data_IF_683403999800
#
_entry.id   IF_683403999800
#
_cell.length_a   1.000
_cell.length_b   1.000
_cell.length_c   1.000
_cell.angle_alpha   90.00
_cell.angle_beta   90.00
_cell.angle_gamma   90.00
#
_symmetry.space_group_name_H-M   'P 1'
#
loop_
_entity.id
_entity.type
_entity.pdbx_description
1 polymer ?
#
# COMPACT_ATOMS: atom_id res chain seq x y z
N UNK A 1 -36.79 -12.40 -32.04
CA UNK A 1 -37.56 -12.89 -32.67
C UNK A 1 -37.24 -11.59 -33.88
N UNK A 2 -37.10 -10.95 -34.85
CA UNK A 2 -35.42 -12.03 -35.26
C UNK A 2 -34.35 -10.92 -36.09
N UNK A 3 -33.34 -11.57 -36.54
CA UNK A 3 -32.42 -10.93 -36.73
C UNK A 3 -31.99 -9.77 -37.99
N UNK A 4 -31.06 -9.21 -37.91
CA UNK A 4 -30.06 -9.22 -39.02
C UNK A 4 -29.96 -8.43 -39.84
N UNK A 5 -28.33 -7.79 -40.26
CA UNK A 5 -27.61 -7.02 -41.14
C UNK A 5 -26.25 -7.25 -40.77
N UNK A 6 -25.38 -7.52 -41.08
CA UNK A 6 -23.83 -7.08 -40.67
C UNK A 6 -22.99 -6.96 -42.14
N UNK A 7 -21.71 -6.92 -41.44
CA UNK A 7 -20.20 -6.87 -42.42
C UNK A 7 -19.95 -5.41 -43.42
N UNK A 8 -19.73 -4.52 -43.20
CA UNK A 8 -18.18 -4.74 -44.00
C UNK A 8 -17.32 -3.24 -43.00
N UNK A 9 -16.35 -3.84 -42.61
CA UNK A 9 -14.79 -3.14 -42.25
C UNK A 9 -13.70 -4.01 -41.49
N UNK A 10 -13.64 -4.91 -42.14
CA UNK A 10 -12.17 -5.67 -41.55
C UNK A 10 -10.86 -5.60 -42.82
N UNK A 11 -10.28 -4.75 -41.79
CA UNK A 11 -8.90 -5.45 -43.01
C UNK A 11 -7.55 -4.38 -42.42
N UNK A 12 -8.18 -3.39 -41.98
CA UNK A 12 -7.35 -1.99 -41.39
C UNK A 12 -6.24 -2.52 -39.62
N UNK A 13 -7.01 -3.16 -39.12
CA UNK A 13 -6.17 -3.64 -37.67
C UNK A 13 -5.06 -4.13 -37.56
N UNK A 14 -4.79 -4.78 -38.62
CA UNK A 14 -4.06 -6.60 -38.46
C UNK A 14 -2.13 -5.59 -38.17
N UNK A 15 -1.89 -4.37 -38.86
CA UNK A 15 -0.44 -4.11 -38.85
C UNK A 15 -0.37 -3.47 -38.13
N UNK A 16 -0.74 -2.51 -36.82
CA UNK A 16 -0.50 -1.86 -35.73
C UNK A 16 0.29 -2.93 -34.73
N UNK A 17 -1.03 -4.01 -34.82
CA UNK A 17 -0.56 -5.14 -33.47
C UNK A 17 0.89 -5.67 -34.19
N UNK A 18 1.22 -6.55 -34.99
CA UNK A 18 2.82 -6.91 -34.93
C UNK A 18 3.95 -5.32 -35.31
N UNK A 19 3.86 -4.60 -34.93
CA UNK A 19 4.61 -3.82 -35.03
C UNK A 19 4.65 -3.67 -33.21
N UNK A 20 3.53 -3.51 -32.63
CA UNK A 20 4.09 -3.21 -31.10
C UNK A 20 4.73 -5.06 -30.82
N UNK A 21 4.23 -5.59 -31.20
CA UNK A 21 4.70 -7.11 -30.73
C UNK A 21 6.07 -7.66 -31.10
N UNK A 22 6.79 -6.63 -32.32
CA UNK A 22 7.88 -6.90 -32.59
C UNK A 22 8.58 -6.04 -31.71
N UNK A 23 8.71 -4.73 -31.66
CA UNK A 23 9.05 -4.08 -30.42
C UNK A 23 8.97 -4.42 -29.23
N UNK A 24 7.94 -5.23 -28.48
CA UNK A 24 7.86 -5.70 -27.49
C UNK A 24 9.06 -6.99 -27.47
N UNK A 25 9.25 -7.84 -28.78
CA UNK A 25 10.04 -8.98 -28.72
C UNK A 25 11.85 -8.91 -28.07
N UNK A 26 12.01 -7.78 -29.00
CA UNK A 26 13.45 -7.37 -28.81
C UNK A 26 13.78 -7.12 -27.23
N UNK A 27 12.75 -5.99 -26.65
CA UNK A 27 13.03 -5.57 -25.28
C UNK A 27 12.41 -6.81 -24.27
N UNK A 28 11.86 -7.52 -24.38
CA UNK A 28 11.50 -9.16 -23.83
C UNK A 28 12.93 -10.08 -23.61
N UNK A 29 13.20 -10.28 -24.76
CA UNK A 29 14.17 -11.63 -24.51
C UNK A 29 15.70 -11.46 -24.24
N UNK A 30 15.88 -9.87 -24.50
CA UNK A 30 16.90 -9.51 -23.77
C UNK A 30 17.25 -9.49 -22.28
N UNK A 31 16.09 -9.74 -21.37
CA UNK A 31 15.96 -9.22 -20.45
C UNK A 31 15.38 -10.78 -19.26
N UNK A 32 15.16 -11.74 -20.22
CA UNK A 32 15.20 -12.92 -19.32
C UNK A 32 15.73 -14.55 -20.24
N UNK A 33 16.60 -14.57 -20.34
CA UNK A 33 16.84 -15.76 -21.83
C UNK A 33 16.41 -17.09 -21.12
N UNK A 34 16.36 -17.01 -19.81
CA UNK A 34 16.09 -18.71 -18.81
C UNK A 34 14.63 -18.59 -19.49
N UNK A 35 13.56 -17.86 -19.83
CA UNK A 35 11.81 -17.78 -19.72
C UNK A 35 12.02 -18.29 -21.37
N UNK A 36 12.62 -17.88 -22.27
CA UNK A 36 12.57 -18.10 -23.75
C UNK A 36 13.29 -18.95 -24.49
N UNK A 37 13.62 -20.05 -23.65
CA UNK A 37 13.67 -20.93 -23.63
C UNK A 37 12.55 -22.16 -23.77
N UNK A 38 12.03 -21.97 -22.89
CA UNK A 38 10.71 -23.18 -22.69
C UNK A 38 9.29 -23.15 -23.62
N UNK A 39 9.42 -21.86 -24.23
CA UNK A 39 8.77 -21.41 -24.83
C UNK A 39 8.75 -21.65 -26.31
N UNK A 40 10.22 -22.15 -26.71
CA UNK A 40 10.53 -23.16 -27.90
C UNK A 40 10.13 -24.27 -28.49
N UNK A 41 10.30 -24.26 -27.38
CA UNK A 41 9.49 -26.36 -27.08
C UNK A 41 8.79 -26.53 -27.85
N UNK A 42 7.82 -25.86 -27.13
CA UNK A 42 5.94 -26.22 -27.45
C UNK A 42 5.74 -26.20 -29.23
N UNK A 43 6.08 -25.17 -29.53
CA UNK A 43 6.27 -24.75 -30.91
C UNK A 43 6.53 -25.72 -32.01
N UNK A 44 7.15 -26.81 -31.42
CA UNK A 44 7.62 -28.04 -32.67
C UNK A 44 7.31 -29.48 -32.92
N UNK A 45 5.99 -29.26 -32.03
CA UNK A 45 5.09 -30.56 -32.36
C UNK A 45 3.19 -30.18 -32.15
N UNK A 46 3.21 -30.11 -33.87
CA UNK A 46 1.95 -30.08 -34.26
C UNK A 46 1.51 -30.04 -35.39
N UNK A 47 1.98 -30.49 -36.16
CA UNK A 47 1.73 -31.22 -37.59
C UNK A 47 1.48 -32.78 -37.62
N UNK A 48 0.15 -33.05 -38.26
CA UNK A 48 -0.25 -34.34 -38.15
C UNK A 48 -0.84 -34.84 -37.09
N UNK A 49 -1.95 -35.41 -36.54
CA UNK A 49 -2.99 -35.79 -38.06
C UNK A 49 -4.34 -36.02 -37.34
N UNK A 50 -5.71 -35.93 -38.39
CA UNK A 50 -7.01 -35.94 -37.94
C UNK A 50 -7.46 -37.03 -38.38
N UNK A 51 -8.42 -37.98 -37.40
CA UNK A 51 -9.03 -39.31 -37.46
C UNK A 51 -9.27 -39.77 -36.64
N UNK A 52 -10.73 -40.57 -36.04
CA UNK A 52 -12.21 -40.76 -36.79
C UNK A 52 -12.68 -41.59 -35.99
N UNK A 53 -13.80 -40.92 -35.40
CA UNK A 53 -15.45 -42.09 -35.26
C UNK A 53 -15.17 -43.16 -34.23
N UNK A 54 -15.79 -44.26 -33.63
CA UNK A 54 -17.26 -44.13 -33.17
C UNK A 54 -17.59 -45.29 -32.28
N UNK A 55 -18.73 -44.59 -31.20
CA UNK A 55 -19.95 -45.28 -30.69
C UNK A 55 -19.69 -46.78 -29.38
N UNK A 56 -20.73 -46.59 -28.65
CA UNK A 56 -21.36 -47.78 -27.75
C UNK A 56 -21.04 -48.16 -26.42
N UNK A 57 -21.41 -47.68 -25.20
CA UNK A 57 -22.18 -48.18 -24.65
C UNK A 57 -21.76 -49.61 -24.11
N UNK A 58 -22.36 -49.64 -22.81
CA UNK A 58 -22.72 -50.88 -21.68
C UNK A 58 -21.64 -51.83 -21.50
N UNK A 59 -21.57 -52.08 -20.07
CA UNK A 59 -22.28 -52.79 -18.94
C UNK A 59 -22.78 -52.45 -17.54
N UNK A 60 -23.16 -53.09 -16.78
CA UNK A 60 -23.63 -52.85 -15.38
C UNK A 60 -23.66 -54.27 -14.29
N UNK A 61 -23.33 -53.96 -13.30
CA UNK A 61 -24.48 -54.01 -11.93
C UNK A 61 -23.07 -55.43 -10.92
N UNK A 62 -23.50 -54.85 -9.61
CA UNK A 62 -22.82 -55.50 -8.30
C UNK A 62 -21.85 -54.54 -7.54
N UNK A 63 -21.96 -54.45 -6.26
CA UNK A 63 -22.64 -54.35 -5.27
C UNK A 63 -22.68 -54.66 -3.48
N UNK A 64 -23.00 -53.68 -3.49
CA UNK A 64 -23.05 -53.41 -1.76
C UNK A 64 -21.87 -54.01 -0.88
N UNK A 65 -22.19 -53.89 0.36
CA UNK A 65 -21.08 -53.90 1.44
C UNK A 65 -19.78 -52.98 1.80
N UNK A 66 -19.68 -52.32 2.89
CA UNK A 66 -20.26 -52.21 4.28
C UNK A 66 -20.75 -50.88 4.64
N UNK A 67 -21.26 -50.35 5.74
CA UNK A 67 -21.62 -49.26 6.46
C UNK A 67 -22.55 -49.62 7.51
N UNK A 68 -21.63 -50.02 8.84
CA UNK A 68 -22.40 -50.00 10.25
C UNK A 68 -21.32 -50.78 11.24
N UNK A 69 -21.13 -49.39 12.24
CA UNK A 69 -21.01 -50.13 13.39
C UNK A 69 -21.23 -48.75 14.50
N UNK A 70 -22.36 -49.74 15.60
CA UNK A 70 -23.04 -49.03 16.48
C UNK A 70 -21.98 -47.46 16.95
N UNK A 71 -22.94 -46.18 17.57
CA UNK A 71 -23.75 -45.97 18.62
C UNK A 71 -23.98 -46.25 19.47
N UNK A 72 -23.79 -45.31 21.12
CA UNK A 72 -24.04 -45.60 22.29
C UNK A 72 -24.25 -46.73 22.98
N UNK A 73 -23.91 -46.34 24.43
CA UNK A 73 -24.25 -45.58 25.92
C UNK A 73 -23.03 -45.99 26.73
N UNK A 74 -23.38 -45.60 27.83
CA UNK A 74 -23.84 -44.66 28.72
C UNK A 74 -23.36 -44.02 29.93
N UNK A 75 -23.45 -43.02 30.54
CA UNK A 75 -23.09 -42.58 32.35
C UNK A 75 -22.01 -42.76 33.01
N UNK A 76 -21.84 -42.15 34.24
CA UNK A 76 -21.00 -41.97 35.33
C UNK A 76 -19.64 -41.67 34.83
N UNK A 77 -18.88 -40.90 35.90
CA UNK A 77 -19.04 -39.96 37.13
C UNK A 77 -18.99 -38.44 37.32
N UNK A 78 -19.35 -37.53 38.55
CA UNK A 78 -19.00 -36.39 38.28
C UNK A 78 -18.09 -36.32 39.36
N UNK A 79 -16.91 -35.57 39.27
CA UNK A 79 -15.93 -35.53 40.56
C UNK A 79 -16.04 -33.99 40.92
N UNK A 80 -16.63 -34.26 42.21
CA UNK A 80 -16.63 -33.00 42.76
C UNK A 80 -15.41 -32.76 43.67
N UNK A 81 -14.90 -31.69 43.01
CA UNK A 81 -13.70 -30.83 43.67
C UNK A 81 -14.11 -29.95 44.40
N UNK A 82 -14.20 -30.68 46.41
CA UNK A 82 -14.71 -30.04 47.07
C UNK A 82 -13.53 -29.35 48.05
N UNK A 83 -13.53 -27.50 47.85
CA UNK A 83 -12.75 -26.92 48.56
C UNK A 83 -13.54 -26.45 49.47
N UNK A 84 -12.79 -26.92 50.99
CA UNK A 84 -13.35 -26.39 52.29
C UNK A 84 -12.52 -25.39 52.19
N UNK A 85 -13.54 -24.07 52.84
CA UNK A 85 -13.20 -22.92 53.47
C UNK A 85 -12.27 -22.41 54.87
N UNK A 86 -10.80 -22.31 54.75
CA UNK A 86 -10.18 -22.44 56.16
C UNK A 86 -10.09 -21.26 56.67
N UNK A 87 -10.53 -20.82 57.81
CA UNK A 87 -11.10 -20.11 58.82
C UNK A 87 -9.45 -19.57 59.64
N UNK A 88 -9.38 -18.54 59.00
CA UNK A 88 -8.17 -17.88 60.24
C UNK A 88 -8.63 -16.40 60.14
N UNK A 89 -8.66 -16.03 61.58
CA UNK A 89 -10.10 -15.08 61.80
C UNK A 89 -8.59 -14.00 62.86
N UNK A 90 -9.38 -12.83 62.83
CA UNK A 90 -8.88 -11.77 63.89
C UNK A 90 -7.59 -11.30 63.41
N UNK A 91 -7.67 -9.54 63.37
CA UNK A 91 -5.98 -9.01 63.04
C UNK A 91 -6.30 -7.78 62.14
N UNK A 92 -6.90 -7.28 61.36
CA UNK A 92 -6.95 -6.24 60.80
C UNK A 92 -8.35 -5.01 60.62
N UNK A 93 -9.26 -4.79 61.35
CA UNK A 93 -10.02 -3.86 61.53
C UNK A 93 -9.74 -2.23 61.94
N UNK A 94 -9.15 -2.39 62.40
CA UNK A 94 -8.47 -1.04 63.17
C UNK A 94 -7.57 0.27 62.30
N UNK A 95 -7.33 -0.03 61.62
CA UNK A 95 -6.73 0.87 60.13
C UNK A 95 -7.54 1.44 59.07
N UNK A 96 -8.57 1.11 58.82
CA UNK A 96 -9.54 1.43 57.89
C UNK A 96 -10.10 2.70 58.16
N UNK A 97 -10.84 3.43 59.19
CA UNK A 97 -11.23 4.84 59.74
C UNK A 97 -10.37 5.90 59.77
N UNK A 98 -9.14 6.13 59.96
CA UNK A 98 -8.33 7.63 59.61
C UNK A 98 -8.11 7.81 58.38
N UNK A 99 -8.37 7.47 57.08
CA UNK A 99 -7.76 7.57 56.01
C UNK A 99 -8.97 8.81 55.16
N UNK A 100 -10.16 8.94 55.37
CA UNK A 100 -11.50 9.28 55.10
C UNK A 100 -11.87 10.80 55.07
N UNK A 101 -11.21 11.07 56.08
CA UNK A 101 -11.61 12.96 56.52
C UNK A 101 -10.66 13.89 56.10
N UNK A 102 -9.65 13.35 54.57
CA UNK A 102 -8.89 14.28 54.32
C UNK A 102 -8.70 13.84 52.63
N UNK A 103 -9.99 13.46 51.58
CA UNK A 103 -9.84 13.36 50.44
C UNK A 103 -10.80 14.10 50.19
N UNK A 104 -11.78 15.41 50.41
CA UNK A 104 -12.74 15.69 49.57
C UNK A 104 -12.34 17.58 48.87
N UNK A 105 -10.81 17.74 49.49
CA UNK A 105 -10.30 18.84 48.93
C UNK A 105 -9.81 19.03 47.88
N UNK A 106 -9.05 17.42 47.42
CA UNK A 106 -8.34 17.35 46.39
C UNK A 106 -8.67 16.88 44.97
N UNK A 107 -10.30 16.38 45.17
CA UNK A 107 -11.05 16.11 43.70
C UNK A 107 -11.16 16.95 43.02
N UNK A 108 -11.03 18.17 43.08
CA UNK A 108 -11.15 19.43 42.45
C UNK A 108 -9.69 19.65 41.43
N UNK A 109 -8.60 18.79 41.81
CA UNK A 109 -7.11 19.25 41.38
C UNK A 109 -6.98 18.18 39.84
N UNK A 110 -7.84 17.26 39.49
CA UNK A 110 -8.00 16.25 38.71
C UNK A 110 -8.43 16.92 37.48
N UNK A 111 -6.97 16.85 36.14
CA UNK A 111 -7.63 16.89 34.75
C UNK A 111 -7.98 18.43 34.20
N UNK A 112 -7.82 19.76 34.96
CA UNK A 112 -6.96 20.97 34.02
C UNK A 112 -6.03 20.32 33.04
N UNK A 113 -6.67 19.50 31.83
CA UNK A 113 -5.36 19.06 30.70
C UNK A 113 -5.46 20.85 30.17
N UNK A 114 -3.82 21.69 29.48
CA UNK A 114 -3.65 22.49 29.28
C UNK A 114 -4.44 22.75 27.87
N UNK A 115 -5.40 23.91 28.06
CA UNK A 115 -6.55 24.14 27.14
C UNK A 115 -5.81 24.55 26.34
N UNK A 116 -4.29 24.70 25.07
CA UNK A 116 -4.53 25.41 23.92
C UNK A 116 -5.93 26.23 23.74
N UNK A 117 -5.52 27.41 23.03
CA UNK A 117 -6.65 28.35 22.46
C UNK A 117 -7.45 27.62 21.15
N UNK A 118 -8.61 27.60 21.33
CA UNK A 118 -9.25 27.08 20.24
C UNK A 118 -8.57 27.46 18.75
N UNK A 119 -8.31 28.90 18.41
CA UNK A 119 -7.83 28.96 17.34
C UNK A 119 -6.31 28.79 16.74
N UNK A 120 -5.50 28.19 17.83
CA UNK A 120 -4.38 27.73 18.07
C UNK A 120 -4.65 26.38 17.62
N UNK A 121 -5.52 25.77 18.02
CA UNK A 121 -5.96 24.09 17.73
C UNK A 121 -6.03 24.17 16.21
N UNK A 122 -6.90 24.91 15.82
CA UNK A 122 -7.06 24.41 14.50
C UNK A 122 -6.11 25.28 13.75
N UNK A 123 -5.60 26.50 13.61
CA UNK A 123 -4.29 26.56 12.76
C UNK A 123 -3.37 25.32 13.17
N UNK A 124 -2.96 24.50 13.88
CA UNK A 124 -2.34 23.31 14.32
C UNK A 124 -2.20 22.14 13.37
N UNK A 125 -4.18 22.38 13.52
CA UNK A 125 -4.45 21.11 12.86
C UNK A 125 -4.38 21.13 11.63
N UNK A 126 -4.90 22.81 10.85
CA UNK A 126 -4.59 22.86 9.58
C UNK A 126 -3.31 22.75 8.81
N UNK A 127 -2.48 23.17 9.98
CA UNK A 127 -0.70 22.76 9.62
C UNK A 127 -0.50 21.22 9.39
N UNK A 128 -1.28 20.65 9.65
CA UNK A 128 -0.81 18.99 9.69
C UNK A 128 -1.64 18.61 8.76
N UNK A 129 -2.91 19.18 7.90
CA UNK A 129 -3.32 18.89 6.69
C UNK A 129 -2.90 19.02 5.69
N UNK A 130 -1.78 20.41 5.81
CA UNK A 130 -1.30 20.69 4.78
C UNK A 130 0.07 20.01 4.93
N UNK A 131 0.71 19.39 5.69
CA UNK A 131 1.78 18.46 5.68
C UNK A 131 1.71 17.36 4.83
N UNK A 132 0.09 16.88 5.15
CA UNK A 132 -0.32 15.81 5.02
C UNK A 132 -0.91 15.80 3.31
N UNK A 133 -1.55 16.99 3.06
CA UNK A 133 -1.63 17.26 1.60
C UNK A 133 -0.07 17.41 0.54
N UNK A 134 1.10 17.88 1.41
CA UNK A 134 2.28 17.84 0.56
C UNK A 134 2.80 16.43 0.37
N UNK A 135 2.36 15.63 1.16
CA UNK A 135 2.95 14.54 1.77
C UNK A 135 2.32 13.02 0.55
N UNK A 136 1.22 13.67 0.05
CA UNK A 136 0.40 13.19 -1.26
C UNK A 136 0.87 13.27 -2.26
N UNK A 137 1.50 14.87 -2.42
CA UNK A 137 2.27 15.61 -3.63
C UNK A 137 3.30 15.14 -3.89
N UNK A 138 4.26 14.24 -2.66
CA UNK A 138 5.47 13.75 -2.76
C UNK A 138 5.17 11.87 -3.12
N UNK A 139 4.24 11.47 -2.76
CA UNK A 139 4.04 10.14 -3.08
C UNK A 139 3.44 10.45 -4.41
N UNK A 140 2.58 10.69 -4.93
CA UNK A 140 1.95 10.88 -6.68
C UNK A 140 3.17 11.16 -6.94
N UNK A 141 4.18 12.44 -7.05
CA UNK A 141 5.30 12.89 -7.69
C UNK A 141 6.42 11.80 -7.56
N UNK A 142 6.85 11.51 -6.74
CA UNK A 142 8.15 10.04 -6.67
C UNK A 142 7.53 8.70 -7.37
N UNK A 143 5.85 8.52 -7.20
CA UNK A 143 5.23 7.28 -8.09
C UNK A 143 5.54 7.64 -9.72
N UNK A 144 5.16 8.63 -10.14
CA UNK A 144 5.52 9.00 -11.40
C UNK A 144 6.91 8.75 -11.79
N UNK A 145 7.79 9.25 -11.00
CA UNK A 145 9.25 9.37 -11.11
C UNK A 145 9.79 8.29 -11.08
N UNK A 146 9.61 7.16 -10.57
CA UNK A 146 9.51 5.79 -10.65
C UNK A 146 9.25 5.09 -11.55
N UNK A 147 7.65 5.54 -12.45
CA UNK A 147 7.15 4.42 -13.28
C UNK A 147 7.76 5.35 -15.00
N UNK A 148 8.62 6.88 -14.83
CA UNK A 148 9.18 7.29 -15.92
C UNK A 148 10.80 6.96 -15.72
N UNK A 149 11.30 5.66 -14.91
CA UNK A 149 12.24 5.43 -14.27
C UNK A 149 13.65 6.99 -14.64
N UNK A 150 12.78 7.99 -13.90
CA UNK A 150 13.77 9.25 -14.20
C UNK A 150 14.37 9.33 -12.59
N UNK A 151 14.67 7.90 -11.80
CA UNK A 151 14.92 7.88 -10.32
C UNK A 151 16.61 8.04 -9.96
N UNK A 152 17.32 8.25 -10.92
CA UNK A 152 18.84 8.19 -11.00
C UNK A 152 19.26 9.24 -11.78
N UNK A 153 18.80 10.39 -12.50
CA UNK A 153 18.81 11.23 -13.43
C UNK A 153 19.83 12.11 -12.75
N UNK A 154 19.23 12.37 -11.78
CA UNK A 154 20.47 13.76 -11.15
C UNK A 154 21.16 12.75 -10.41
N UNK A 155 22.69 12.43 -11.16
CA UNK A 155 23.74 11.82 -10.41
C UNK A 155 24.13 12.01 -8.86
N UNK A 156 24.39 13.61 -8.86
CA UNK A 156 25.02 14.15 -7.57
C UNK A 156 23.82 14.45 -6.99
N UNK A 157 24.21 14.00 -5.70
CA UNK A 157 23.39 14.80 -4.32
C UNK A 157 24.45 16.03 -3.31
N UNK A 158 23.34 17.00 -3.43
CA UNK A 158 23.74 18.39 -2.56
C UNK A 158 22.30 18.38 -1.50
N UNK A 159 22.77 19.02 -0.51
CA UNK A 159 21.90 18.60 0.41
C UNK A 159 21.28 19.97 0.79
N UNK A 160 21.86 20.82 0.21
CA UNK A 160 21.82 22.84 0.26
C UNK A 160 22.36 23.70 -1.18
N UNK A 161 23.98 23.26 -1.26
CA UNK A 161 24.39 24.25 -2.15
C UNK A 161 24.56 23.27 -3.50
N UNK A 162 24.49 24.32 -4.56
CA UNK A 162 24.65 23.82 -5.64
C UNK A 162 23.24 23.67 -6.65
N UNK A 163 22.37 23.90 -5.72
CA UNK A 163 20.81 22.93 -6.46
C UNK A 163 20.35 23.91 -7.13
N UNK A 164 20.83 24.48 -8.21
CA UNK A 164 20.41 25.48 -9.22
C UNK A 164 20.39 24.40 -10.69
N UNK A 165 19.06 24.64 -10.94
CA UNK A 165 18.80 23.32 -12.33
C UNK A 165 19.47 23.99 -13.80
N UNK A 166 20.57 23.20 -14.42
CA UNK A 166 21.03 23.92 -15.37
C UNK A 166 19.75 24.82 -16.59
N UNK A 167 20.76 26.15 -16.87
CA UNK A 167 19.96 27.30 -17.47
C UNK A 167 20.31 27.16 -18.87
N UNK A 168 21.66 26.94 -19.15
CA UNK A 168 22.54 27.05 -20.51
C UNK A 168 22.55 25.73 -20.90
N UNK A 169 22.48 25.80 -22.13
CA UNK A 169 22.58 24.55 -23.11
C UNK A 169 23.89 23.78 -22.74
N UNK A 170 24.89 24.44 -22.69
CA UNK A 170 26.35 24.03 -22.36
C UNK A 170 26.08 23.09 -20.52
N UNK A 171 25.43 24.06 -19.86
CA UNK A 171 24.99 23.22 -18.40
C UNK A 171 24.31 21.72 -18.66
N UNK A 172 23.51 21.96 -19.32
CA UNK A 172 22.53 20.78 -19.69
C UNK A 172 23.51 19.83 -20.66
N UNK A 173 24.10 20.17 -21.93
CA UNK A 173 25.10 19.18 -22.30
C UNK A 173 25.85 18.14 -21.08
N UNK A 174 26.34 19.11 -20.31
CA UNK A 174 27.64 19.05 -19.28
C UNK A 174 26.80 17.60 -18.09
N UNK A 175 25.51 18.16 -17.99
CA UNK A 175 24.92 16.83 -16.66
C UNK A 175 24.65 16.00 -17.75
N UNK A 176 23.97 16.34 -19.15
CA UNK A 176 23.84 15.00 -19.85
C UNK A 176 25.37 13.42 -19.95
N UNK A 177 26.11 14.75 -20.65
CA UNK A 177 27.73 13.83 -21.09
C UNK A 177 27.67 13.12 -19.91
N UNK A 178 27.51 13.54 -18.47
CA UNK A 178 27.89 12.89 -17.08
C UNK A 178 26.45 11.69 -16.61
N UNK A 179 25.84 11.79 -16.92
CA UNK A 179 24.69 10.98 -17.00
C UNK A 179 24.98 9.75 -17.78
N UNK A 180 25.61 9.70 -18.99
CA UNK A 180 25.24 8.57 -19.74
C UNK A 180 26.98 7.79 -19.16
N UNK A 181 27.87 8.38 -18.25
CA UNK A 181 28.83 7.50 -17.86
C UNK A 181 27.89 6.30 -16.76
N UNK A 182 26.32 6.96 -16.21
CA UNK A 182 26.68 5.66 -14.98
C UNK A 182 25.45 4.59 -15.79
N UNK A 183 25.10 3.87 -15.13
CA UNK A 183 24.58 2.25 -15.62
C UNK A 183 23.02 2.69 -16.01
N UNK A 184 22.38 3.13 -15.77
CA UNK A 184 20.88 3.64 -15.87
C UNK A 184 20.58 4.24 -17.40
N UNK A 185 21.76 4.98 -17.94
CA UNK A 185 22.13 5.62 -19.27
C UNK A 185 22.44 4.27 -20.11
N UNK A 186 23.24 3.48 -19.40
CA UNK A 186 24.11 2.53 -20.22
C UNK A 186 22.94 1.25 -20.49
N UNK A 187 22.13 0.69 -19.77
CA UNK A 187 21.27 -0.57 -19.78
C UNK A 187 20.06 0.01 -19.76
N UNK A 188 19.37 1.12 -19.70
CA UNK A 188 17.91 1.53 -19.50
C UNK A 188 17.60 2.47 -20.63
N UNK A 189 18.57 3.68 -20.93
CA UNK A 189 18.44 4.78 -21.47
C UNK A 189 19.47 5.22 -22.63
N UNK A 190 20.03 3.95 -23.05
CA UNK A 190 20.94 4.01 -23.80
C UNK A 190 21.00 4.91 -25.64
N UNK A 191 19.91 5.43 -25.53
CA UNK A 191 19.29 5.81 -26.89
C UNK A 191 18.78 7.52 -26.96
N UNK A 192 18.48 7.79 -25.72
CA UNK A 192 17.88 9.14 -25.12
C UNK A 192 18.40 10.38 -25.56
N UNK A 193 17.46 11.10 -26.44
CA UNK A 193 17.10 12.79 -26.49
C UNK A 193 18.33 13.49 -25.29
N UNK A 194 18.63 14.70 -25.58
CA UNK A 194 19.11 15.76 -24.70
C UNK A 194 17.82 16.38 -23.89
N UNK A 195 15.94 16.29 -24.79
CA UNK A 195 15.11 16.46 -24.36
C UNK A 195 14.35 15.83 -23.62
N UNK A 196 14.63 14.52 -23.90
CA UNK A 196 14.24 13.44 -23.20
C UNK A 196 15.08 13.11 -21.68
N UNK A 197 16.35 13.47 -21.96
CA UNK A 197 16.96 13.45 -20.27
C UNK A 197 16.68 14.82 -19.57
N UNK A 198 16.46 15.90 -20.38
CA UNK A 198 16.36 17.20 -19.23
C UNK A 198 14.37 17.06 -19.34
N UNK A 199 13.49 16.26 -19.43
CA UNK A 199 12.43 15.73 -18.98
C UNK A 199 12.62 14.97 -17.48
N UNK A 200 13.20 13.70 -17.39
CA UNK A 200 13.85 12.70 -16.52
C UNK A 200 13.92 13.38 -15.57
N UNK A 201 15.51 14.62 -15.67
CA UNK A 201 16.11 15.18 -14.95
C UNK A 201 15.19 16.60 -13.94
N UNK A 202 14.42 16.99 -14.75
CA UNK A 202 13.11 17.60 -14.35
C UNK A 202 11.92 17.33 -13.18
N UNK A 203 11.57 15.75 -13.40
CA UNK A 203 10.76 14.83 -12.29
C UNK A 203 11.46 14.62 -11.02
N UNK A 204 12.77 14.06 -11.32
CA UNK A 204 13.33 13.66 -10.01
C UNK A 204 13.88 15.17 -9.24
N UNK A 205 14.41 15.99 -9.90
CA UNK A 205 15.07 17.42 -9.34
C UNK A 205 12.89 18.00 -8.64
N UNK A 206 12.15 17.83 -9.56
CA UNK A 206 10.58 18.22 -8.90
C UNK A 206 10.41 17.42 -7.42
N UNK A 207 10.56 16.30 -7.80
CA UNK A 207 10.38 15.75 -6.18
C UNK A 207 11.42 15.46 -4.96
N UNK A 208 12.89 15.80 -5.45
CA UNK A 208 14.02 16.46 -4.71
C UNK A 208 13.48 17.88 -3.97
N UNK A 209 12.74 18.90 -4.59
CA UNK A 209 12.99 19.86 -3.87
C UNK A 209 11.49 19.82 -3.63
N UNK A 210 10.69 19.29 -3.72
CA UNK A 210 9.13 18.85 -3.45
C UNK A 210 9.34 18.60 -1.58
N UNK A 211 10.25 17.29 -1.51
CA UNK A 211 10.77 16.57 -0.04
C UNK A 211 11.18 17.80 0.38
N UNK A 212 12.49 18.75 0.15
CA UNK A 212 12.54 19.62 0.86
C UNK A 212 11.74 20.65 1.06
N UNK A 213 10.81 21.16 0.60
CA UNK A 213 9.92 22.07 0.83
C UNK A 213 9.05 21.57 1.74
N UNK A 214 8.72 20.07 1.69
CA UNK A 214 8.20 19.77 2.94
C UNK A 214 8.70 19.39 4.36
N UNK A 215 10.00 19.50 4.09
CA UNK A 215 10.99 19.64 5.39
C UNK A 215 10.78 21.37 6.26
N UNK A 216 10.60 22.35 5.13
CA UNK A 216 10.65 23.87 6.10
C UNK A 216 9.29 24.09 6.25
N UNK A 217 8.16 23.48 5.62
CA UNK A 217 7.08 23.74 5.93
C UNK A 217 6.27 22.93 7.40
N UNK A 218 7.03 21.81 7.63
CA UNK A 218 6.97 20.97 8.96
C UNK A 218 7.80 22.32 10.07
N UNK A 219 9.69 22.15 9.82
CA UNK A 219 9.69 22.74 10.91
C UNK A 219 9.44 24.33 10.98
N UNK A 220 9.40 25.18 10.47
CA UNK A 220 9.05 26.59 10.95
C UNK A 220 8.07 26.36 11.43
N UNK A 221 6.79 26.04 11.27
CA UNK A 221 5.72 26.22 12.09
C UNK A 221 5.80 25.41 13.63
N UNK A 222 6.38 24.29 13.37
CA UNK A 222 6.55 23.22 14.30
C UNK A 222 7.44 23.79 15.54
N UNK A 223 8.77 24.94 15.07
CA UNK A 223 9.29 25.52 15.58
C UNK A 223 8.74 26.83 16.54
N UNK A 224 7.91 27.70 15.62
CA UNK A 224 6.99 28.82 15.81
C UNK A 224 5.86 27.88 17.14
N UNK A 225 5.32 26.93 17.08
CA UNK A 225 4.47 26.82 17.71
C UNK A 225 4.82 26.12 18.87
N UNK A 226 5.92 25.66 19.21
CA UNK A 226 6.70 25.19 20.43
C UNK A 226 6.67 26.01 21.31
N UNK A 227 7.81 27.56 20.61
CA UNK A 227 7.61 28.60 20.90
C UNK A 227 7.01 29.01 21.66
N UNK A 228 5.83 29.13 21.10
CA UNK A 228 4.22 30.08 21.25
C UNK A 228 3.22 29.16 22.42
N UNK A 229 4.10 28.22 22.45
CA UNK A 229 3.46 27.17 23.66
C UNK A 229 1.81 26.54 23.26
N UNK A 230 1.94 26.75 21.81
CA UNK A 230 0.79 25.66 20.99
C UNK A 230 0.42 24.60 20.91
N UNK A 231 2.00 23.49 21.86
CA UNK A 231 1.50 22.11 21.98
C UNK A 231 1.39 21.84 23.32
N UNK A 232 0.26 21.28 23.84
CA UNK A 232 -0.21 20.47 24.68
C UNK A 232 1.10 19.18 24.76
N UNK A 233 1.17 19.10 26.56
CA UNK A 233 2.34 17.63 26.55
C UNK A 233 2.39 16.73 26.50
N UNK A 234 1.05 16.01 25.16
CA UNK A 234 0.47 14.91 24.66
C UNK A 234 1.30 15.07 23.06
N UNK A 235 0.70 16.44 22.24
CA UNK A 235 1.56 16.75 21.39
C UNK A 235 2.92 16.61 21.16
N UNK A 236 3.45 17.31 22.10
CA UNK A 236 5.16 17.35 22.21
C UNK A 236 5.67 16.32 21.32
N UNK A 237 5.67 15.18 22.10
CA UNK A 237 6.55 13.77 21.47
C UNK A 237 5.95 13.39 20.23
N UNK A 238 4.61 13.82 19.96
CA UNK A 238 4.16 13.31 18.08
C UNK A 238 4.89 14.45 17.58
N UNK A 239 5.20 15.58 17.51
CA UNK A 239 5.56 16.37 16.97
C UNK A 239 7.12 16.39 16.52
N UNK A 240 7.42 15.54 17.36
CA UNK A 240 9.15 14.78 17.57
C UNK A 240 9.24 13.78 16.38
N UNK A 241 8.46 12.45 16.96
CA UNK A 241 8.21 11.70 16.09
C UNK A 241 8.08 12.15 14.36
N UNK A 242 7.53 13.06 14.10
CA UNK A 242 6.57 13.28 12.78
C UNK A 242 7.97 14.21 12.02
N UNK A 243 9.01 14.83 13.27
CA UNK A 243 10.08 15.58 12.34
C UNK A 243 11.37 14.29 12.29
N UNK A 244 11.66 13.30 13.34
CA UNK A 244 12.08 11.91 13.36
C UNK A 244 11.78 11.39 12.07
N UNK A 245 10.64 10.99 11.49
CA UNK A 245 10.24 10.50 10.60
C UNK A 245 10.77 11.07 9.28
N UNK A 246 10.51 12.18 8.86
CA UNK A 246 10.50 13.11 8.15
C UNK A 246 12.09 13.64 7.68
N UNK A 247 13.09 13.40 8.50
CA UNK A 247 14.12 13.56 8.50
C UNK A 247 14.58 11.60 7.79
N UNK A 248 14.07 10.90 8.62
CA UNK A 248 14.35 9.12 7.89
C UNK A 248 13.76 9.02 6.28
N UNK A 249 12.94 9.84 6.22
CA UNK A 249 12.39 10.37 4.65
C UNK A 249 13.56 10.69 4.15
N UNK A 250 14.02 11.52 4.18
CA UNK A 250 15.38 12.13 3.51
C UNK A 250 16.48 11.39 3.49
N UNK A 251 16.78 10.69 4.38
CA UNK A 251 17.87 9.64 4.81
C UNK A 251 17.52 8.55 3.51
N UNK A 252 16.29 7.88 3.69
CA UNK A 252 15.98 6.84 2.56
C UNK A 252 15.65 7.29 1.52
N UNK A 253 15.19 8.74 0.57
CA UNK A 253 15.88 9.00 -0.40
C UNK A 253 17.01 9.17 -0.83
N UNK A 254 17.60 9.49 0.14
CA UNK A 254 19.15 9.79 -0.13
C UNK A 254 19.91 8.24 -0.84
N UNK A 255 20.09 7.16 0.52
CA UNK A 255 20.13 5.93 -0.02
C UNK A 255 19.63 5.07 -0.94
N UNK A 256 18.81 5.39 -1.24
CA UNK A 256 18.01 4.84 -2.87
C UNK A 256 18.48 5.19 -3.70
N UNK A 257 18.97 6.68 -3.70
CA UNK A 257 19.72 7.29 -4.94
C UNK A 257 21.09 6.22 -4.59
N UNK A 258 21.65 6.52 -3.65
CA UNK A 258 23.24 6.47 -4.13
C UNK A 258 23.69 4.90 -4.23
N UNK A 259 22.45 4.12 -4.02
CA UNK A 259 22.55 2.42 -3.87
C UNK A 259 22.21 1.81 -5.41
N UNK A 260 21.21 3.16 -6.04
CA UNK A 260 20.81 2.57 -7.23
C UNK A 260 21.78 3.34 -8.39
N UNK A 261 22.84 4.46 -8.23
CA UNK A 261 24.24 5.04 -8.75
C UNK A 261 24.90 4.14 -9.12
N UNK A 262 25.52 2.56 -8.36
CA UNK A 262 26.59 1.52 -8.08
C UNK A 262 25.94 1.05 -9.76
N UNK A 263 27.26 0.48 -10.33
CA UNK A 263 27.14 -0.44 -11.33
C UNK A 263 26.28 -1.93 -10.53
N UNK A 264 25.43 -2.55 -11.06
CA UNK A 264 25.20 -3.94 -10.92
C UNK A 264 25.66 -4.83 -10.97
N UNK A 265 25.74 -5.90 -10.15
CA UNK A 265 26.12 -7.17 -10.93
C UNK A 265 25.78 -7.88 -12.20
N UNK A 266 26.56 -8.75 -12.98
CA UNK A 266 26.35 -9.11 -14.25
C UNK A 266 25.20 -9.35 -14.60
N UNK A 267 24.32 -10.01 -13.57
CA UNK A 267 22.98 -10.31 -13.30
C UNK A 267 21.58 -9.34 -13.37
N UNK A 268 22.08 -8.41 -12.57
CA UNK A 268 21.31 -7.33 -11.99
C UNK A 268 20.62 -6.21 -13.23
N UNK A 269 19.60 -5.34 -13.44
CA UNK A 269 19.22 -4.41 -13.87
C UNK A 269 19.98 -3.45 -12.61
N UNK A 270 20.46 -1.96 -13.33
CA UNK A 270 20.43 -1.40 -12.54
C UNK A 270 19.40 -0.11 -12.19
N UNK A 271 18.58 -0.49 -10.87
CA UNK A 271 17.36 0.17 -10.84
C UNK A 271 17.56 -0.24 -8.90
N UNK A 272 16.57 0.78 -8.31
CA UNK A 272 16.39 1.31 -6.86
C UNK A 272 15.91 0.14 -6.29
N UNK A 273 16.06 -0.86 -5.52
CA UNK A 273 15.76 -2.22 -5.09
C UNK A 273 14.12 -2.35 -3.96
N UNK A 274 13.55 -2.98 -4.73
CA UNK A 274 12.48 -2.70 -3.93
C UNK A 274 11.94 -2.84 -2.64
N UNK A 275 12.84 -3.58 -1.62
CA UNK A 275 13.06 -2.77 -0.15
C UNK A 275 13.29 -1.80 -0.01
N UNK A 276 14.10 -1.60 -0.72
CA UNK A 276 14.44 0.31 -0.06
C UNK A 276 13.03 1.37 -0.78
N UNK A 277 12.21 0.66 -1.99
CA UNK A 277 11.00 1.78 -2.43
C UNK A 277 9.93 1.19 -1.36
N UNK A 278 9.80 0.10 -0.78
CA UNK A 278 8.53 -0.13 -0.07
C UNK A 278 8.68 0.56 1.37
N UNK A 279 10.49 0.33 1.58
CA UNK A 279 10.45 1.02 3.25
C UNK A 279 10.27 2.29 3.34
N UNK A 280 10.47 2.86 1.72
CA UNK A 280 10.26 4.86 1.30
C UNK A 280 9.74 4.95 1.21
N UNK A 281 8.13 3.82 1.02
CA UNK A 281 6.66 4.39 0.83
C UNK A 281 5.90 4.10 2.29
N UNK A 282 6.34 2.65 2.45
CA UNK A 282 5.87 2.52 3.62
C UNK A 282 5.90 3.55 5.34
N UNK A 283 7.12 4.11 5.31
CA UNK A 283 7.28 4.81 6.43
C UNK A 283 6.67 6.51 6.01
N UNK A 284 6.80 6.85 4.64
CA UNK A 284 5.90 7.97 3.90
C UNK A 284 4.43 7.53 4.47
N UNK A 285 3.70 6.24 4.27
CA UNK A 285 2.23 6.05 4.68
C UNK A 285 2.40 6.45 6.38
N UNK A 286 3.21 5.64 6.91
CA UNK A 286 3.38 5.98 8.41
C UNK A 286 3.44 7.67 9.23
N UNK A 287 4.29 8.76 8.36
CA UNK A 287 4.06 9.84 8.90
C UNK A 287 3.12 10.44 8.52
N UNK A 288 2.36 9.94 6.84
CA UNK A 288 1.32 10.17 6.80
C UNK A 288 -0.41 10.53 7.28
N UNK A 289 -0.10 8.78 8.24
CA UNK A 289 -1.11 8.42 8.53
C UNK A 289 -1.48 9.38 10.10
N UNK A 290 -0.49 9.34 10.51
CA UNK A 290 0.44 9.51 12.26
C UNK A 290 -0.62 11.42 12.22
N UNK A 291 0.39 11.59 10.82
CA UNK A 291 -0.13 13.58 11.16
C UNK A 291 -1.75 13.62 10.75
N UNK A 292 -2.16 12.73 9.40
CA UNK A 292 -3.81 12.57 9.45
C UNK A 292 -4.49 12.65 10.63
N UNK A 293 -4.27 11.65 11.44
CA UNK A 293 -4.69 10.90 12.79
C UNK A 293 -5.14 12.71 13.87
N UNK A 294 -3.95 12.88 13.79
CA UNK A 294 -3.58 13.95 14.55
C UNK A 294 -4.46 15.58 14.08
N UNK A 295 -4.08 15.75 12.58
CA UNK A 295 -4.61 16.44 12.24
C UNK A 295 -6.74 16.58 12.04
N UNK A 296 -6.90 15.45 12.09
CA UNK A 296 -8.19 15.03 12.50
C UNK A 296 -8.60 15.08 13.68
N UNK A 297 -7.88 15.02 14.66
CA UNK A 297 -7.79 14.92 15.85
C UNK A 297 -8.16 16.21 16.58
N UNK A 298 -7.71 17.24 15.95
CA UNK A 298 -7.74 19.22 15.88
C UNK A 298 -8.50 19.32 15.56
N UNK A 299 -8.94 19.44 14.00
CA UNK A 299 -9.91 19.75 13.63
C UNK A 299 -11.51 19.09 13.90
N UNK A 300 -11.59 17.55 14.33
CA UNK A 300 -13.06 17.21 14.46
C UNK A 300 -13.15 17.43 15.72
N UNK A 301 -14.30 17.81 15.90
CA UNK A 301 -15.06 17.54 17.23
C UNK A 301 -15.51 16.00 17.29
N UNK A 302 -15.68 15.29 18.49
CA UNK A 302 -15.77 13.98 18.46
C UNK A 302 -17.05 13.77 18.25
N UNK A 303 -18.32 12.69 17.73
CA UNK A 303 -19.32 12.65 18.22
C UNK A 303 -20.01 11.39 18.74
N UNK A 304 -20.92 11.44 20.12
CA UNK A 304 -20.73 9.99 20.15
C UNK A 304 -21.89 8.89 19.25
N UNK A 305 -21.64 7.68 19.62
CA UNK A 305 -22.48 6.60 18.63
C UNK A 305 -23.04 6.61 19.93
N UNK A 306 -24.63 5.77 19.49
CA UNK A 306 -25.41 5.33 20.68
C UNK A 306 -25.02 4.18 20.20
N UNK A 307 -25.27 2.99 21.79
CA UNK A 307 -24.56 2.02 21.86
C UNK A 307 -25.36 0.91 20.73
N UNK A 308 -24.25 -0.35 20.31
CA UNK A 308 -25.16 -1.44 19.51
C UNK A 308 -23.91 -2.46 19.48
N UNK A 309 -24.31 -3.85 19.84
CA UNK A 309 -23.68 -4.86 19.52
C UNK A 309 -22.87 -5.10 18.78
N UNK A 310 -22.87 -4.44 17.92
CA UNK A 310 -22.10 -4.89 16.89
C UNK A 310 -20.98 -3.29 16.76
N UNK A 311 -20.91 -2.33 17.31
CA UNK A 311 -19.87 -1.52 17.60
C UNK A 311 -18.44 -1.64 18.00
N UNK A 312 -18.81 -2.46 18.77
CA UNK A 312 -17.20 -3.08 18.92
C UNK A 312 -16.53 -3.96 18.22
N UNK A 313 -17.37 -4.57 17.28
CA UNK A 313 -17.25 -5.42 16.11
C UNK A 313 -16.35 -4.61 14.95
N UNK A 314 -17.12 -3.89 14.54
CA UNK A 314 -17.39 -2.41 13.97
C UNK A 314 -15.96 -2.25 14.19
N UNK A 315 -15.55 -1.39 15.33
CA UNK A 315 -14.14 -0.54 15.61
C UNK A 315 -12.91 -1.41 15.20
N UNK A 316 -13.43 -3.01 15.81
CA UNK A 316 -12.17 -3.89 15.50
C UNK A 316 -12.04 -4.51 14.01
N UNK A 317 -13.13 -4.59 13.40
CA UNK A 317 -12.89 -4.61 11.52
C UNK A 317 -12.35 -3.24 11.21
N UNK A 318 -12.94 -2.22 11.45
CA UNK A 318 -12.18 -0.46 10.72
C UNK A 318 -10.69 -0.52 10.95
N UNK A 319 -10.29 -1.22 12.44
CA UNK A 319 -8.67 -0.86 12.18
C UNK A 319 -7.96 -2.43 11.57
N UNK A 320 -8.50 -3.36 11.23
CA UNK A 320 -8.29 -4.49 10.48
C UNK A 320 -8.20 -3.98 9.05
N UNK A 321 -9.46 -3.38 9.17
CA UNK A 321 -9.39 -3.15 7.32
C UNK A 321 -8.52 -1.96 6.67
N UNK A 322 -8.47 -1.07 7.62
CA UNK A 322 -7.37 0.28 7.90
C UNK A 322 -5.58 -0.48 7.56
N UNK A 323 -5.25 -1.55 8.68
CA UNK A 323 -4.26 -2.50 8.40
C UNK A 323 -3.98 -3.16 7.22
N UNK A 324 -4.93 -3.60 6.43
CA UNK A 324 -5.07 -4.47 5.21
C UNK A 324 -4.82 -3.67 3.99
N UNK A 325 -5.74 -2.15 4.00
CA UNK A 325 -5.31 -1.52 2.98
C UNK A 325 -3.59 -0.93 2.99
N UNK A 326 -3.07 -0.67 4.05
CA UNK A 326 -1.88 0.00 4.53
C UNK A 326 -0.98 -1.10 3.96
N UNK A 327 -1.03 -2.48 4.44
CA UNK A 327 -0.18 -3.56 3.93
C UNK A 327 -0.43 -3.84 2.33
N UNK A 328 -1.70 -3.85 1.54
CA UNK A 328 -2.02 -3.97 0.14
C UNK A 328 -1.74 -2.41 -0.63
N UNK A 329 -1.38 -1.57 0.35
CA UNK A 329 -0.75 -0.44 -0.67
C UNK A 329 1.02 -0.85 -0.72
N UNK A 330 1.63 -1.06 0.55
CA UNK A 330 2.73 -1.77 0.89
C UNK A 330 3.22 -2.41 -0.35
N UNK A 331 2.22 -3.64 -0.29
CA UNK A 331 2.90 -4.76 -1.09
C UNK A 331 2.96 -4.41 -2.81
N UNK A 332 2.26 -3.15 -3.28
CA UNK A 332 2.21 -2.64 -4.00
C UNK A 332 3.52 -1.98 -5.06
N UNK A 333 4.49 -1.61 -3.46
CA UNK A 333 5.76 -1.26 -3.91
C UNK A 333 6.74 -2.14 -4.39
N UNK A 334 6.63 -3.66 -3.85
CA UNK A 334 7.29 -4.49 -4.26
C UNK A 334 6.75 -4.80 -5.98
N UNK A 335 5.66 -4.80 -5.94
CA UNK A 335 4.95 -4.78 -7.40
C UNK A 335 6.16 -4.28 -8.40
N UNK A 336 5.74 -2.92 -7.72
CA UNK A 336 6.18 -1.56 -8.39
C UNK A 336 7.87 -1.58 -8.74
N UNK A 337 8.82 -1.97 -7.63
CA UNK A 337 10.27 -2.31 -7.59
C UNK A 337 10.96 -3.33 -8.69
N UNK A 338 10.04 -4.33 -8.65
CA UNK A 338 10.13 -5.70 -9.46
C UNK A 338 10.21 -5.57 -11.06
N UNK A 339 8.96 -4.81 -11.56
CA UNK A 339 8.39 -4.72 -12.25
C UNK A 339 7.34 -5.44 -13.04
N UNK A 340 6.67 -6.51 -11.62
CA UNK A 340 6.16 -7.41 -11.48
C UNK A 340 4.65 -7.01 -12.33
N UNK A 341 4.19 -6.02 -12.21
CA UNK A 341 3.11 -5.84 -12.84
C UNK A 341 3.14 -5.79 -14.85
N UNK A 342 4.53 -6.75 -15.13
CA UNK A 342 4.33 -6.93 -16.60
C UNK A 342 4.39 -8.10 -16.69
N UNK A 343 4.14 -9.25 -15.92
CA UNK A 343 4.86 -10.90 -16.05
C UNK A 343 3.56 -11.39 -16.20
N UNK A 344 2.58 -11.52 -15.65
CA UNK A 344 1.14 -11.99 -16.41
C UNK A 344 -0.09 -10.96 -15.80
N UNK A 345 -0.44 -11.00 -17.57
CA UNK A 345 -1.29 -9.73 -17.89
C UNK A 345 -3.00 -9.84 -17.68
N UNK A 346 -3.20 -11.11 -17.35
CA UNK A 346 -4.61 -11.59 -17.19
C UNK A 346 -5.56 -11.46 -16.22
N UNK A 347 -6.58 -11.46 -16.42
CA UNK A 347 -7.32 -11.45 -14.63
C UNK A 347 -8.67 -12.53 -14.59
N UNK A 348 -9.19 -12.99 -13.90
CA UNK A 348 -8.80 -13.39 -12.56
C UNK A 348 -7.46 -14.24 -12.52
N UNK A 349 -7.58 -14.99 -12.96
CA UNK A 349 -6.28 -16.01 -13.67
C UNK A 349 -5.18 -15.41 -13.92
N UNK A 350 -3.85 -16.17 -13.76
CA UNK A 350 -2.40 -15.82 -14.21
C UNK A 350 -2.13 -16.82 -15.07
N UNK A 351 -2.18 -16.17 -16.68
CA UNK A 351 -2.54 -16.96 -17.92
C UNK A 351 -3.90 -18.12 -17.64
N UNK A 352 -3.67 -19.42 -18.26
CA UNK A 352 -4.51 -20.41 -18.04
C UNK A 352 -4.73 -20.76 -16.45
N UNK A 353 -3.69 -20.43 -15.47
CA UNK A 353 -3.82 -20.59 -14.37
C UNK A 353 -4.12 -20.12 -13.03
N UNK A 354 -4.72 -20.70 -11.77
CA UNK A 354 -4.96 -19.88 -11.06
C UNK A 354 -3.54 -19.53 -9.79
N UNK A 355 -3.11 -20.46 -10.13
CA UNK A 355 -1.52 -20.15 -9.58
C UNK A 355 -0.13 -21.04 -10.43
N UNK A 356 0.13 -19.72 -10.81
CA UNK A 356 1.67 -20.01 -11.65
C UNK A 356 2.55 -21.05 -11.05
N UNK A 357 3.10 -22.06 -12.12
CA UNK A 357 4.63 -23.17 -11.32
C UNK A 357 5.23 -22.87 -10.58
N UNK A 358 6.05 -21.46 -11.27
CA UNK A 358 7.05 -20.47 -10.92
C UNK A 358 6.83 -19.68 -9.64
N UNK A 359 5.81 -19.44 -8.76
CA UNK A 359 5.86 -19.08 -7.82
C UNK A 359 6.98 -19.35 -6.38
N UNK A 360 7.75 -20.53 -6.61
CA UNK A 360 8.68 -21.01 -5.56
C UNK A 360 9.52 -21.26 -6.58
N UNK A 361 9.76 -20.54 -7.85
CA UNK A 361 11.35 -20.65 -8.39
C UNK A 361 12.55 -20.59 -8.01
N UNK A 362 12.01 -19.46 -6.92
CA UNK A 362 14.05 -18.42 -6.47
C UNK A 362 14.08 -19.96 -5.21
N UNK A 363 15.36 -20.07 -5.12
CA UNK A 363 16.14 -20.59 -3.49
C UNK A 363 16.83 -19.70 -2.38
N UNK A 364 16.82 -19.26 -1.44
CA UNK A 364 15.77 -20.21 -0.61
C UNK A 364 14.32 -19.73 -0.84
N UNK A 365 13.14 -20.55 -0.94
CA UNK A 365 12.03 -20.46 -0.92
C UNK A 365 11.24 -19.51 -0.50
N UNK A 366 11.90 -18.59 0.71
CA UNK A 366 11.51 -17.50 1.47
C UNK A 366 11.79 -16.53 0.73
N UNK A 367 12.61 -16.40 -0.15
CA UNK A 367 12.85 -15.30 -1.15
C UNK A 367 11.80 -15.02 -2.12
N UNK A 368 11.01 -15.51 -2.48
CA UNK A 368 9.59 -15.88 -3.83
C UNK A 368 9.02 -14.82 -3.27
N UNK A 369 8.61 -14.34 -1.84
CA UNK A 369 7.30 -13.58 -1.25
C UNK A 369 8.03 -12.24 -1.76
N UNK A 370 9.52 -11.96 -2.11
CA UNK A 370 10.03 -10.57 -1.69
C UNK A 370 10.33 -10.23 -3.31
N UNK A 371 11.73 -10.60 -4.13
CA UNK A 371 12.38 -11.01 -5.03
C UNK A 371 11.92 -11.67 -6.15
N UNK A 372 10.50 -13.18 -5.93
CA UNK A 372 10.26 -12.99 -7.19
C UNK A 372 8.96 -12.69 -7.82
N UNK A 373 9.24 -11.84 -9.25
CA UNK A 373 7.96 -11.09 -9.56
C UNK A 373 6.76 -11.77 -9.25
N UNK A 374 6.57 -13.01 -10.05
CA UNK A 374 5.37 -13.71 -10.23
C UNK A 374 4.48 -13.63 -8.63
N UNK A 375 5.13 -14.23 -7.66
CA UNK A 375 4.54 -14.37 -6.30
C UNK A 375 4.27 -13.07 -5.38
N UNK A 376 5.28 -12.06 -6.38
CA UNK A 376 5.08 -10.60 -5.66
C UNK A 376 3.59 -9.81 -6.28
N UNK A 377 3.32 -10.51 -7.74
CA UNK A 377 2.09 -9.90 -8.28
C UNK A 377 1.33 -10.93 -8.18
N UNK A 378 1.34 -12.34 -7.64
CA UNK A 378 0.11 -13.05 -7.09
C UNK A 378 -0.10 -12.52 -5.54
N UNK A 379 0.83 -12.36 -4.40
CA UNK A 379 0.50 -12.09 -3.49
C UNK A 379 -0.24 -10.52 -2.96
N UNK A 380 0.55 -9.46 -4.26
CA UNK A 380 -0.69 -8.21 -4.06
C UNK A 380 -2.09 -8.68 -4.78
N UNK A 381 -2.37 -9.76 -6.08
CA UNK A 381 -3.76 -9.52 -6.69
C UNK A 381 -4.55 -10.41 -5.14
N UNK A 382 -4.00 -11.06 -4.54
CA UNK A 382 -4.65 -11.86 -3.14
C UNK A 382 -5.36 -10.68 -2.25
N UNK A 383 -3.99 -9.77 -1.78
CA UNK A 383 -4.09 -8.98 -0.90
C UNK A 383 -5.09 -7.92 -1.55
N UNK A 384 -5.40 -7.23 -2.73
CA UNK A 384 -5.92 -6.29 -3.53
C UNK A 384 -7.53 -7.02 -3.77
N UNK A 385 -7.75 -8.18 -3.51
CA UNK A 385 -9.15 -9.01 -3.47
C UNK A 385 -9.78 -8.97 -2.12
N UNK A 386 -8.86 -9.71 -1.02
CA UNK A 386 -9.10 -9.48 0.35
C UNK A 386 -9.25 -8.29 0.55
N UNK A 387 -8.56 -6.95 0.68
CA UNK A 387 -8.77 -5.93 0.97
C UNK A 387 -10.13 -4.93 0.59
N UNK A 388 -10.67 -5.37 -1.03
CA UNK A 388 -12.03 -5.25 -1.59
C UNK A 388 -13.10 -5.82 -0.83
N UNK A 389 -13.09 -7.24 -0.39
CA UNK A 389 -13.71 -7.73 0.56
C UNK A 389 -14.10 -7.42 1.71
N UNK A 390 -12.95 -6.95 2.14
CA UNK A 390 -12.89 -6.77 3.65
C UNK A 390 -13.57 -5.35 3.99
N UNK A 391 -13.59 -4.05 3.19
CA UNK A 391 -14.14 -2.88 2.67
C UNK A 391 -15.62 -3.12 2.65
N UNK A 392 -15.71 -3.84 1.47
CA UNK A 392 -17.70 -4.33 1.63
C UNK A 392 -17.98 -4.80 2.70
N UNK A 393 -17.37 -5.89 3.73
CA UNK A 393 -17.55 -6.14 4.68
C UNK A 393 -17.73 -5.52 5.70
N UNK A 394 -17.05 -4.62 5.43
CA UNK A 394 -17.01 -3.37 6.70
C UNK A 394 -18.09 -2.50 7.12
N UNK A 395 -18.54 -1.83 5.07
CA UNK A 395 -19.77 -1.12 4.91
C UNK A 395 -21.08 -1.70 5.32
N UNK A 396 -21.18 -3.21 5.26
CA UNK A 396 -22.20 -4.42 5.93
C UNK A 396 -21.90 -4.40 7.03
N UNK A 397 -21.20 -4.58 7.98
CA UNK A 397 -21.66 -4.09 9.16
C UNK A 397 -21.47 -2.80 9.77
N UNK A 398 -21.34 -1.72 9.27
CA UNK A 398 -21.11 -0.41 9.33
C UNK A 398 -23.28 -0.20 9.49
N UNK A 399 -23.73 -0.47 8.26
CA UNK A 399 -24.97 -0.42 8.42
C UNK A 399 -26.46 -1.07 9.48
N UNK A 400 -25.36 -2.31 10.51
CA UNK A 400 -25.42 -2.71 11.72
C UNK A 400 -25.73 -1.38 12.82
N UNK A 401 -25.14 -0.44 12.72
CA UNK A 401 -24.88 0.68 13.64
C UNK A 401 -25.55 1.99 13.34
N UNK A 402 -26.09 2.82 14.21
CA UNK A 402 -26.79 4.08 13.85
C UNK A 402 -25.42 5.06 14.18
N UNK A 403 -24.74 5.19 13.05
CA UNK A 403 -23.30 5.66 12.65
C UNK A 403 -24.08 7.46 12.59
N UNK A 404 -22.78 8.61 13.08
CA UNK A 404 -23.42 9.71 12.69
C UNK A 404 -23.00 10.32 11.47
N UNK A 405 -23.46 10.97 10.56
CA UNK A 405 -23.51 11.59 8.82
C UNK A 405 -22.55 11.16 8.45
N UNK A 406 -21.70 11.61 9.32
CA UNK A 406 -19.82 12.07 8.94
C UNK A 406 -19.06 10.94 8.95
N UNK A 407 -20.00 9.93 9.69
CA UNK A 407 -19.46 8.76 9.68
C UNK A 407 -19.42 7.65 8.74
N UNK A 408 -20.97 8.03 8.18
CA UNK A 408 -21.83 7.30 7.27
C UNK A 408 -21.62 8.15 5.66
N UNK A 409 -20.83 8.94 5.77
CA UNK A 409 -20.17 9.33 4.65
C UNK A 409 -18.89 8.93 4.17
N UNK A 410 -17.93 8.68 5.99
CA UNK A 410 -16.54 8.31 5.48
C UNK A 410 -16.77 7.08 5.04
N UNK A 411 -17.73 5.64 4.98
CA UNK A 411 -18.04 4.09 4.70
C UNK A 411 -18.22 4.40 3.62
N UNK A 412 -19.33 5.06 3.39
CA UNK A 412 -19.98 5.08 1.63
C UNK A 412 -18.76 5.44 0.76
N UNK A 413 -17.79 6.72 0.93
CA UNK A 413 -16.38 7.08 -0.04
C UNK A 413 -15.31 5.94 -0.03
N UNK A 414 -15.24 5.58 1.48
CA UNK A 414 -14.69 4.37 1.94
C UNK A 414 -14.63 2.68 0.40
N UNK A 415 -16.22 2.60 0.55
CA UNK A 415 -16.39 1.81 -0.66
C UNK A 415 -16.43 2.34 -1.72
N UNK A 416 -16.75 3.32 -2.48
CA UNK A 416 -17.13 3.43 -3.56
C UNK A 416 -15.31 3.76 -3.91
N UNK A 417 -13.93 4.48 -3.37
CA UNK A 417 -12.63 4.22 -3.53
C UNK A 417 -12.28 2.96 -3.48
N UNK A 418 -12.56 2.08 -2.85
CA UNK A 418 -12.20 0.72 -2.54
C UNK A 418 -12.79 -0.02 -4.16
N UNK A 419 -13.98 0.48 -4.56
CA UNK A 419 -14.01 -0.33 -5.79
C UNK A 419 -13.68 0.16 -6.65
N UNK A 420 -13.57 1.53 -6.65
CA UNK A 420 -12.60 2.14 -7.97
C UNK A 420 -11.07 1.65 -7.97
N UNK A 421 -10.19 1.01 -6.73
CA UNK A 421 -9.02 0.67 -6.52
C UNK A 421 -8.97 -0.44 -6.88
N UNK A 422 -9.93 -1.50 -6.96
CA UNK A 422 -9.75 -2.76 -7.36
C UNK A 422 -10.07 -3.01 -9.12
N UNK A 423 -10.98 -1.73 -9.80
CA UNK A 423 -10.97 -1.58 -11.00
C UNK A 423 -9.54 -0.71 -11.64
N UNK A 424 -9.10 0.11 -10.71
CA UNK A 424 -7.68 0.42 -11.26
C UNK A 424 -6.20 -0.28 -11.16
N UNK A 425 -6.56 -1.45 -10.58
CA UNK A 425 -5.46 -2.61 -10.41
C UNK A 425 -5.37 -3.13 -11.93
N UNK A 426 -6.81 -3.45 -12.07
CA UNK A 426 -7.26 -4.54 -12.54
C UNK A 426 -6.73 -4.14 -14.21
N UNK A 427 -7.45 -2.50 -14.41
CA UNK A 427 -7.30 -1.99 -15.65
C UNK A 427 -5.44 -1.86 -15.88
N UNK A 428 -4.74 -1.31 -14.57
CA UNK A 428 -3.10 -1.23 -14.81
C UNK A 428 -2.78 -2.69 -15.14
N UNK A 429 -2.98 -3.28 -15.30
CA UNK A 429 -2.83 -4.75 -15.12
C UNK A 429 -3.42 -5.75 -16.50
N UNK A 430 -4.02 -4.91 -17.27
CA UNK A 430 -4.94 -5.34 -18.23
C UNK A 430 -4.38 -4.77 -19.77
N UNK A 431 -4.13 -3.58 -19.27
CA UNK A 431 -3.57 -2.44 -20.47
C UNK A 431 -1.86 -2.40 -20.22
N UNK A 432 -0.87 -3.46 -19.25
CA UNK A 432 0.26 -3.54 -19.31
C UNK A 432 1.17 -2.25 -18.65
N UNK A 433 0.75 -2.09 -17.61
CA UNK A 433 0.88 -0.75 -16.86
C UNK A 433 0.91 0.64 -17.72
N UNK A 434 0.33 1.20 -18.18
CA UNK A 434 0.59 2.39 -18.23
C UNK A 434 0.71 3.64 -17.11
N UNK A 435 1.21 4.34 -17.68
CA UNK A 435 2.30 5.59 -16.75
C UNK A 435 0.82 6.35 -15.48
N UNK A 436 -0.07 6.37 -16.72
CA UNK A 436 -1.31 7.04 -15.99
C UNK A 436 -2.17 6.43 -15.78
N UNK A 437 -2.22 5.03 -15.48
CA UNK A 437 -3.38 4.06 -14.58
C UNK A 437 -2.52 3.47 -13.13
N UNK A 438 -1.10 3.67 -13.52
CA UNK A 438 -0.59 3.16 -12.64
C UNK A 438 -0.05 4.06 -11.54
N UNK A 439 0.03 5.30 -11.61
CA UNK A 439 -0.01 6.53 -11.00
C UNK A 439 -1.32 6.83 -10.53
N UNK A 440 -2.35 6.45 -11.56
CA UNK A 440 -4.17 6.51 -10.66
C UNK A 440 -4.16 5.96 -9.83
N UNK A 441 -3.71 4.43 -9.43
CA UNK A 441 -3.95 3.34 -8.71
C UNK A 441 -3.26 3.73 -7.67
N UNK A 442 -1.92 4.03 -7.71
CA UNK A 442 -0.84 4.18 -6.14
C UNK A 442 -1.55 5.57 -5.78
N UNK A 443 -2.14 6.40 -6.00
CA UNK A 443 -2.69 7.81 -5.57
C UNK A 443 -4.07 7.73 -4.76
N UNK A 444 -4.91 6.70 -5.92
CA UNK A 444 -6.29 5.95 -5.13
C UNK A 444 -5.87 5.15 -3.88
N UNK A 445 -5.01 4.27 -4.32
CA UNK A 445 -4.55 3.57 -2.67
C UNK A 445 -4.24 4.69 -1.57
N UNK A 446 -3.58 5.68 -1.09
CA UNK A 446 -3.20 6.59 -1.06
C UNK A 446 -4.69 7.34 -0.13
N UNK A 447 -5.52 7.40 -1.12
CA UNK A 447 -6.47 8.14 -0.71
C UNK A 447 -8.15 6.75 -0.30
N UNK A 448 -7.49 5.63 -0.42
CA UNK A 448 -8.38 4.62 0.21
C UNK A 448 -8.13 4.75 1.70
N UNK A 449 -6.26 5.09 2.02
CA UNK A 449 -6.23 4.77 3.49
C UNK A 449 -6.55 6.13 3.81
N UNK A 450 -6.78 7.45 3.60
CA UNK A 450 -7.24 8.41 4.07
C UNK A 450 -8.97 8.01 4.49
N UNK A 451 -9.28 7.47 3.43
CA UNK A 451 -10.94 7.13 3.65
C UNK A 451 -10.99 6.20 5.26
N UNK A 452 -10.13 4.87 5.17
CA UNK A 452 -9.92 4.17 6.06
C UNK A 452 -9.66 4.61 7.15
N UNK A 453 -8.37 5.76 7.49
CA UNK A 453 -8.38 6.34 8.60
C UNK A 453 -9.43 7.25 9.36
N UNK A 454 -9.96 8.02 8.61
CA UNK A 454 -10.97 8.76 8.59
C UNK A 454 -12.31 8.57 9.11
N UNK A 455 -12.28 7.18 8.62
CA UNK A 455 -13.83 6.47 9.31
C UNK A 455 -13.33 5.83 10.55
N UNK A 456 -11.89 4.92 11.02
CA UNK A 456 -11.41 4.96 11.70
C UNK A 456 -11.75 5.69 13.01
N UNK A 457 -11.32 6.85 12.90
CA UNK A 457 -11.22 8.04 13.65
C UNK A 457 -12.70 8.30 13.94
N UNK A 458 -13.70 8.44 13.35
CA UNK A 458 -15.37 9.05 13.22
C UNK A 458 -15.71 7.55 14.96
N UNK A 459 -15.26 6.54 14.48
CA UNK A 459 -15.88 5.50 15.09
C UNK A 459 -15.25 5.33 16.40
N UNK A 460 -13.78 6.08 16.75
CA UNK A 460 -13.01 5.83 17.71
C UNK A 460 -13.12 5.69 19.41
N UNK A 461 -12.74 4.50 20.29
CA UNK A 461 -13.41 4.95 21.18
C UNK A 461 -12.44 6.05 21.79
N UNK A 462 -13.16 7.06 22.88
CA UNK A 462 -12.80 8.53 23.75
C UNK A 462 -12.96 7.45 24.86
N UNK A 463 -12.03 7.89 26.07
CA UNK A 463 -12.37 7.26 27.19
C UNK A 463 -12.87 8.52 27.75
N UNK A 464 -13.56 7.70 29.17
CA UNK A 464 -15.09 8.98 29.92
C UNK A 464 -13.35 9.80 30.70
#
# INVERSE_FOLDING_TARGET
MVLGAAWRSSLILNFNQQILIQGFSSRFCGRFPSVCKLARSDLHVRHTASSALTCSSRLRLGLLTQLSHFVKTSQLARLHVRTRPLKVQRGLQHVSRRFQSSGIADAGAAQQAQTIPAHAQKIVGWWLMGCCGMVVGAVVLGGVTRLTESGLSMTDWHLIKGMKPPRTQEEWQAEFDRYKQFPEYKYVHHDITLDEFKWIWRMEYGHRMWGRAIGLVFLFPAVYFWKKGWFTKAMKPRVLIYGSLLLFQGLLGWYMVKSGLKEPEPTDMPRVSQYRLASHLGSAFALYSLMLWSGLSHLLQYRPIADSRYLPLLRKCAHGTMALVFFTALSGAFVAGLDAGLVYNSFPKMADKWVPDDIMAIEPKYKNVFENPTTVQFDHRILGTTTALAVAGLWLLARKVPLPARANLAVNCMLAMGAAQITLGICTLLYFVPTKLAAAHQSGSLTLLTLALWFAHEIRKVPK
#
